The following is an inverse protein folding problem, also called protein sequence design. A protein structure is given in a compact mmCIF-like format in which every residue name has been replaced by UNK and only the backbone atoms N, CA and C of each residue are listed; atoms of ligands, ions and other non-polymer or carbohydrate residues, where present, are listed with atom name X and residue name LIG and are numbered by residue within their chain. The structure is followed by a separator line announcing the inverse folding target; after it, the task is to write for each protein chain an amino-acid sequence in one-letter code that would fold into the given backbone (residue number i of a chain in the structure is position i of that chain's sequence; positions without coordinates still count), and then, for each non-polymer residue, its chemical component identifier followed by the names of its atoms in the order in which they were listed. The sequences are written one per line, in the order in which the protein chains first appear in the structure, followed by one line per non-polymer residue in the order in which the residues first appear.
data_IF_667883851152
#
_entry.id   IF_667883851152
#
_cell.length_a   1.000
_cell.length_b   1.000
_cell.length_c   1.000
_cell.angle_alpha   90.00
_cell.angle_beta   90.00
_cell.angle_gamma   90.00
#
_symmetry.space_group_name_H-M   'P 1'
#
loop_
_entity.id
_entity.type
_entity.pdbx_description
1 polymer ?
#
# COMPACT_ATOMS: atom_id res chain seq x y z
N UNK A 1 -16.99 -14.93 -17.91
CA UNK A 1 -16.37 -13.98 -19.09
C UNK A 1 -15.18 -13.63 -19.27
N UNK A 2 -14.55 -14.09 -19.83
CA UNK A 2 -12.89 -14.07 -19.98
C UNK A 2 -12.90 -12.64 -21.30
N UNK A 3 -12.28 -11.81 -21.10
CA UNK A 3 -12.25 -10.60 -21.80
C UNK A 3 -10.78 -11.25 -23.02
N UNK A 4 -11.08 -10.87 -23.86
CA UNK A 4 -10.45 -11.66 -25.44
C UNK A 4 -8.74 -10.55 -24.93
N UNK A 5 -7.95 -11.62 -24.29
CA UNK A 5 -6.00 -11.02 -24.39
C UNK A 5 -6.10 -10.09 -25.54
N UNK A 6 -6.12 -8.40 -25.98
CA UNK A 6 -6.21 -8.19 -27.17
C UNK A 6 -4.36 -7.57 -26.96
N UNK A 7 -3.84 -8.76 -27.50
CA UNK A 7 -2.15 -7.94 -27.64
C UNK A 7 -1.71 -6.91 -28.43
N UNK A 8 -1.96 -5.64 -27.83
CA UNK A 8 -1.16 -4.49 -28.36
C UNK A 8 0.03 -4.02 -28.17
N UNK A 9 0.92 -4.02 -29.12
CA UNK A 9 2.38 -3.56 -29.01
C UNK A 9 2.81 -2.61 -28.54
N UNK A 10 3.00 -2.72 -27.14
CA UNK A 10 3.70 -1.96 -26.23
C UNK A 10 4.84 -0.66 -26.44
N UNK A 11 4.32 0.36 -26.50
CA UNK A 11 5.53 1.64 -26.83
C UNK A 11 6.58 1.69 -25.91
N UNK A 12 7.54 2.68 -26.00
CA UNK A 12 8.71 3.11 -24.96
C UNK A 12 8.10 3.82 -23.87
N UNK A 13 7.07 4.21 -23.99
CA UNK A 13 6.58 5.04 -22.78
C UNK A 13 5.40 4.43 -22.06
N UNK A 14 4.51 3.40 -22.61
CA UNK A 14 3.74 2.00 -22.17
C UNK A 14 5.00 1.57 -20.97
N UNK A 15 5.76 0.74 -21.77
CA UNK A 15 6.62 0.08 -20.68
C UNK A 15 7.33 0.41 -20.14
N UNK A 16 7.33 1.65 -19.71
CA UNK A 16 8.07 2.30 -18.96
C UNK A 16 7.10 2.78 -17.61
N UNK A 17 5.78 3.17 -17.96
CA UNK A 17 4.98 3.41 -16.94
C UNK A 17 4.20 2.10 -16.53
N UNK A 18 4.42 0.37 -17.09
CA UNK A 18 3.82 -1.14 -15.77
C UNK A 18 5.21 -1.25 -15.42
N UNK A 19 6.41 -0.93 -16.12
CA UNK A 19 7.58 -1.00 -14.88
C UNK A 19 7.41 -0.54 -13.50
N UNK A 20 7.38 1.23 -13.78
CA UNK A 20 7.20 2.02 -12.72
C UNK A 20 6.28 1.17 -11.88
N UNK A 21 4.48 1.05 -12.35
CA UNK A 21 3.70 0.50 -11.98
C UNK A 21 3.71 -0.56 -10.70
N UNK A 22 4.47 -1.44 -11.63
CA UNK A 22 4.83 -2.87 -10.92
C UNK A 22 6.17 -2.63 -9.84
N UNK A 23 6.33 -1.76 -10.28
CA UNK A 23 7.90 -1.00 -9.08
C UNK A 23 7.10 -1.39 -7.76
N UNK A 24 6.06 -0.16 -7.83
CA UNK A 24 5.51 0.66 -6.68
C UNK A 24 4.57 -0.46 -6.13
N UNK A 25 3.93 -1.34 -6.57
CA UNK A 25 3.61 -2.57 -5.98
C UNK A 25 5.01 -3.66 -5.09
N UNK A 26 6.01 -4.11 -5.87
CA UNK A 26 7.02 -4.82 -5.38
C UNK A 26 7.97 -4.10 -3.78
N UNK A 27 7.95 -2.65 -3.93
CA UNK A 27 8.64 -1.71 -3.14
C UNK A 27 7.46 -1.45 -1.83
N UNK A 28 6.21 -1.49 -1.97
CA UNK A 28 5.11 -1.49 -1.40
C UNK A 28 5.08 -3.23 -0.17
N UNK A 29 5.29 -4.65 -1.12
CA UNK A 29 5.59 -5.10 -0.03
C UNK A 29 7.01 -5.38 0.16
N UNK A 30 8.27 -5.24 0.06
CA UNK A 30 9.26 -4.89 0.90
C UNK A 30 8.91 -3.94 1.75
N UNK A 31 8.38 -2.97 1.77
CA UNK A 31 8.30 -2.22 3.39
C UNK A 31 7.84 -2.68 3.97
N UNK A 32 5.81 -3.17 3.60
CA UNK A 32 5.41 -4.31 4.36
C UNK A 32 6.12 -4.89 5.52
N UNK A 33 6.97 -5.72 4.71
CA UNK A 33 7.74 -7.04 5.14
C UNK A 33 8.80 -6.09 6.21
N UNK A 34 9.31 -4.91 6.05
CA UNK A 34 10.28 -4.63 7.04
C UNK A 34 9.81 -4.36 7.94
N UNK A 35 8.25 -3.39 7.75
CA UNK A 35 7.38 -3.33 8.70
C UNK A 35 6.88 -4.40 9.69
N UNK A 36 7.00 -5.12 9.18
CA UNK A 36 6.39 -6.48 10.28
C UNK A 36 7.56 -7.51 10.90
N UNK A 37 8.98 -7.45 10.47
CA UNK A 37 9.88 -7.49 10.96
C UNK A 37 10.60 -6.78 12.05
N UNK A 38 10.50 -5.07 12.09
CA UNK A 38 10.38 -4.54 12.80
C UNK A 38 9.74 -4.82 13.78
N UNK A 39 8.59 -4.65 13.64
CA UNK A 39 7.22 -4.71 14.60
C UNK A 39 7.40 -5.89 15.62
N UNK A 40 7.40 -7.32 15.08
CA UNK A 40 7.65 -8.61 15.93
C UNK A 40 9.20 -8.45 16.37
N UNK A 41 10.10 -7.86 16.14
CA UNK A 41 11.14 -7.73 16.75
C UNK A 41 11.07 -6.55 18.03
N UNK A 42 10.28 -5.57 17.57
CA UNK A 42 10.07 -4.81 19.35
C UNK A 42 9.45 -5.40 19.86
N UNK A 43 8.45 -5.99 19.02
CA UNK A 43 7.36 -6.61 20.46
C UNK A 43 8.31 -8.09 21.64
N UNK A 44 9.11 -9.03 20.62
CA UNK A 44 10.12 -9.54 21.33
C UNK A 44 10.91 -9.18 22.32
N UNK A 45 11.19 -7.90 22.17
CA UNK A 45 12.22 -6.68 23.13
C UNK A 45 11.25 -6.41 23.82
N UNK A 46 10.13 -6.81 23.83
CA UNK A 46 9.18 -6.02 25.00
C UNK A 46 8.76 -4.75 25.07
N UNK A 47 9.68 -3.88 24.00
CA UNK A 47 9.22 -2.49 23.73
C UNK A 47 8.59 -2.27 22.88
N UNK A 48 7.37 -2.85 22.57
CA UNK A 48 6.22 -2.76 21.96
C UNK A 48 5.51 -1.40 21.98
N UNK A 49 5.76 -0.30 23.16
CA UNK A 49 5.07 0.43 23.54
C UNK A 49 5.89 1.68 23.24
N UNK A 50 7.18 1.16 22.26
CA UNK A 50 8.03 2.31 22.08
C UNK A 50 8.58 2.21 20.72
N UNK A 51 7.59 1.65 20.10
CA UNK A 51 7.42 1.29 18.65
C UNK A 51 7.79 2.54 17.42
N UNK A 52 8.04 3.95 18.14
CA UNK A 52 8.54 5.21 17.62
C UNK A 52 9.93 5.30 17.62
N UNK A 53 10.59 4.25 18.22
CA UNK A 53 11.75 4.53 18.71
C UNK A 53 12.69 3.00 17.65
N UNK A 54 12.32 2.71 17.11
CA UNK A 54 12.89 1.37 16.52
C UNK A 54 13.95 1.21 15.70
N UNK A 55 13.85 3.16 14.93
CA UNK A 55 14.76 3.25 14.44
C UNK A 55 15.51 4.44 14.86
N UNK A 56 16.74 4.89 15.43
CA UNK A 56 17.39 5.87 15.79
C UNK A 56 16.64 7.16 14.85
N UNK A 57 16.52 8.37 15.06
CA UNK A 57 16.20 9.08 14.95
C UNK A 57 15.01 9.69 14.09
N UNK A 58 14.56 10.16 12.79
CA UNK A 58 14.00 10.55 12.18
C UNK A 58 13.47 9.21 11.13
N UNK A 59 14.22 7.45 11.37
CA UNK A 59 14.17 7.04 10.74
C UNK A 59 12.65 6.49 10.30
N UNK A 60 11.76 5.93 11.22
CA UNK A 60 10.78 5.92 10.90
C UNK A 60 9.67 6.59 10.01
N UNK A 61 10.12 8.14 10.42
CA UNK A 61 9.90 9.28 8.89
C UNK A 61 9.83 8.54 7.55
N UNK A 62 11.04 8.48 7.34
CA UNK A 62 11.74 8.00 5.48
C UNK A 62 10.82 6.56 5.87
N UNK A 63 10.95 5.80 6.50
CA UNK A 63 10.07 4.45 6.06
C UNK A 63 8.60 4.51 5.63
N UNK A 64 7.93 5.51 6.64
CA UNK A 64 6.40 6.21 6.07
C UNK A 64 6.77 6.91 5.13
N UNK A 65 7.38 7.70 4.32
CA UNK A 65 7.31 8.72 3.53
C UNK A 65 8.01 7.58 2.30
N UNK A 66 8.97 6.67 2.10
CA UNK A 66 9.10 5.46 1.18
C UNK A 66 7.91 4.46 1.31
N UNK A 67 7.21 4.38 1.92
CA UNK A 67 6.01 3.65 1.89
C UNK A 67 4.73 4.46 0.70
N UNK A 68 5.09 5.98 1.33
CA UNK A 68 3.78 7.18 0.89
C UNK A 68 4.67 7.05 -1.09
N UNK A 69 5.81 7.06 -1.01
CA UNK A 69 6.53 7.11 -2.39
C UNK A 69 6.34 5.48 -2.95
N UNK A 70 6.36 4.30 -2.79
CA UNK A 70 5.88 2.84 -3.21
C UNK A 70 4.46 2.85 -3.54
N UNK A 71 3.44 3.17 -2.90
CA UNK A 71 2.46 3.69 -3.24
C UNK A 71 1.91 4.88 -4.36
N UNK A 72 2.61 5.89 -4.04
CA UNK A 72 2.45 6.83 -5.17
C UNK A 72 2.59 6.58 -6.53
N UNK A 73 3.65 5.85 -6.71
CA UNK A 73 4.38 5.04 -8.08
C UNK A 73 2.96 4.60 -8.78
N UNK A 74 2.92 3.26 -7.78
CA UNK A 74 1.64 2.79 -8.37
C UNK A 74 0.33 2.99 -8.73
N UNK A 75 -0.19 4.07 -7.87
CA UNK A 75 -1.31 5.55 -8.19
C UNK A 75 -1.41 5.79 -9.25
N UNK A 76 0.08 6.48 -9.60
CA UNK A 76 -0.39 6.73 -10.63
C UNK A 76 0.35 6.50 -11.91
N UNK A 77 0.97 5.32 -11.74
CA UNK A 77 1.16 4.79 -13.51
C UNK A 77 0.08 3.91 -13.57
N UNK A 78 -1.11 3.04 -12.40
CA UNK A 78 -1.93 2.54 -12.65
C UNK A 78 -2.72 2.83 -14.27
N UNK A 79 -3.21 1.72 -14.71
CA UNK A 79 -3.63 1.93 -16.11
C UNK A 79 -5.14 1.13 -15.56
N UNK A 80 -6.26 1.94 -16.26
CA UNK A 80 -7.79 1.88 -15.70
C UNK A 80 -8.37 2.15 -17.21
N UNK A 81 -9.29 1.00 -17.62
CA UNK A 81 -9.98 1.40 -18.53
C UNK A 81 -11.29 3.28 -17.93
N UNK A 82 -11.98 3.05 -16.75
CA UNK A 82 -12.58 3.78 -16.38
C UNK A 82 -12.27 4.66 -15.91
N UNK A 83 -12.52 5.84 -16.23
CA UNK A 83 -11.38 7.63 -15.87
C UNK A 83 -12.02 7.34 -14.53
N UNK A 84 -13.26 8.02 -14.15
CA UNK A 84 -13.80 8.18 -12.84
C UNK A 84 -12.80 7.33 -11.32
N UNK A 85 -12.73 5.95 -11.59
CA UNK A 85 -11.74 5.43 -10.89
C UNK A 85 -10.75 5.47 -10.80
N UNK A 86 -10.40 5.78 -11.59
CA UNK A 86 -8.71 6.35 -11.89
C UNK A 86 -8.37 8.00 -11.43
N UNK A 87 -9.56 8.96 -11.53
CA UNK A 87 -9.31 9.57 -10.85
C UNK A 87 -9.51 10.05 -9.21
N UNK A 88 -10.53 9.05 -9.21
CA UNK A 88 -10.93 8.75 -7.31
C UNK A 88 -9.52 7.89 -7.31
N UNK A 89 -9.02 7.24 -6.71
CA UNK A 89 -7.66 6.90 -6.90
C UNK A 89 -6.53 7.75 -6.34
N UNK A 90 -7.05 8.74 -7.63
CA UNK A 90 -5.45 9.86 -7.31
C UNK A 90 -6.05 10.51 -6.51
N UNK A 91 -7.52 11.24 -6.10
CA UNK A 91 -7.48 12.15 -5.51
C UNK A 91 -7.24 11.07 -3.73
N UNK A 92 -7.88 9.91 -3.67
CA UNK A 92 -7.61 9.03 -2.38
C UNK A 92 -5.86 9.30 -1.89
N UNK A 93 -5.58 9.04 -2.91
CA UNK A 93 -3.84 9.71 -2.48
C UNK A 93 -3.85 11.07 -1.86
N UNK A 94 -4.22 11.94 -2.66
CA UNK A 94 -3.85 13.39 -2.52
C UNK A 94 -4.78 13.69 -0.91
N UNK A 95 -5.58 13.06 -0.68
CA UNK A 95 -6.30 12.78 0.76
C UNK A 95 -5.30 12.20 1.62
N UNK A 96 -4.78 10.80 1.53
CA UNK A 96 -3.54 10.41 1.79
C UNK A 96 -2.69 11.34 2.63
N UNK A 97 -1.75 12.24 1.67
CA UNK A 97 -0.87 13.10 1.45
C UNK A 97 -1.11 14.46 2.18
N UNK A 98 -2.35 14.68 2.35
CA UNK A 98 -3.04 16.13 3.03
C UNK A 98 -2.66 14.89 5.05
N UNK A 99 -3.44 14.21 4.77
CA UNK A 99 -3.55 13.60 6.41
C UNK A 99 -2.25 13.36 6.97
N UNK A 100 -1.00 13.25 5.99
CA UNK A 100 0.41 12.81 6.56
C UNK A 100 0.30 14.27 7.08
N UNK A 101 0.25 15.20 6.95
CA UNK A 101 0.79 16.70 6.81
C UNK A 101 0.93 16.93 8.53
N UNK A 102 -0.17 16.38 9.05
CA UNK A 102 -1.17 16.42 10.33
C UNK A 102 0.10 15.32 11.40
N UNK A 103 0.35 14.38 11.12
CA UNK A 103 1.40 13.71 11.63
C UNK A 103 3.08 14.37 11.75
N UNK A 104 3.10 14.81 10.56
CA UNK A 104 4.79 15.39 10.24
C UNK A 104 4.59 17.35 10.72
N UNK A 105 3.73 18.03 11.19
CA UNK A 105 3.86 19.19 11.85
C UNK A 105 3.55 19.13 13.60
N UNK A 106 2.76 18.18 13.23
CA UNK A 106 2.46 17.64 14.94
C UNK A 106 3.57 16.86 15.69
N UNK A 107 4.13 16.24 15.27
CA UNK A 107 5.48 15.43 15.53
C UNK A 107 6.93 16.36 15.22
N UNK A 108 6.84 17.94 15.33
CA UNK A 108 7.75 18.50 14.58
C UNK A 108 8.47 17.64 13.40
N UNK A 109 8.60 16.87 12.49
CA UNK A 109 9.21 16.11 11.42
C UNK A 109 9.39 14.88 11.89
N UNK A 110 9.06 13.91 13.18
CA UNK A 110 9.12 12.75 13.53
C UNK A 110 7.64 12.28 13.41
N UNK A 111 7.15 11.89 11.99
CA UNK A 111 5.83 11.17 12.15
C UNK A 111 5.28 10.37 12.93
N UNK A 112 6.24 9.11 12.82
CA UNK A 112 6.27 8.41 13.74
C UNK A 112 5.77 8.60 15.52
N UNK A 113 6.26 9.50 16.33
CA UNK A 113 6.16 9.56 17.20
C UNK A 113 4.39 10.20 17.20
N UNK A 114 3.77 11.01 16.50
CA UNK A 114 2.34 10.62 16.16
C UNK A 114 1.37 9.72 15.89
N UNK A 115 1.90 8.80 14.92
CA UNK A 115 1.43 7.51 14.30
C UNK A 115 1.55 6.58 15.26
N UNK A 116 2.32 6.34 16.07
CA UNK A 116 2.49 5.39 17.29
C UNK A 116 2.50 6.02 18.79
N UNK A 117 2.21 7.14 19.20
CA UNK A 117 2.58 7.68 20.54
C UNK A 117 1.02 8.20 20.65
N UNK A 118 0.07 8.36 19.72
CA UNK A 118 -1.21 9.01 19.69
C UNK A 118 -2.12 7.28 19.34
N UNK A 119 -3.29 7.58 20.05
CA UNK A 119 -4.70 6.55 19.84
C UNK A 119 -5.12 6.81 17.96
N UNK A 120 -5.72 7.79 18.03
CA UNK A 120 -5.69 7.97 16.34
C UNK A 120 -5.13 8.49 15.86
N UNK A 121 -3.63 8.11 16.35
CA UNK A 121 -2.75 7.90 15.10
C UNK A 121 -2.02 7.23 13.97
N UNK A 122 -2.74 6.33 13.72
CA UNK A 122 -2.89 5.35 12.79
C UNK A 122 -3.90 5.54 12.05
N UNK A 123 -5.02 6.33 11.82
CA UNK A 123 -5.87 6.99 11.41
C UNK A 123 -4.86 7.47 9.89
N UNK A 124 -4.31 8.69 10.02
CA UNK A 124 -3.52 8.99 9.13
C UNK A 124 -3.08 7.98 8.28
N UNK A 125 -2.89 7.14 8.18
CA UNK A 125 -2.26 5.75 7.40
C UNK A 125 -3.50 5.23 6.80
N UNK A 126 -4.87 5.51 7.00
CA UNK A 126 -6.31 4.68 6.59
C UNK A 126 -6.49 5.16 4.82
N UNK A 127 -6.63 6.16 4.46
CA UNK A 127 -6.55 6.76 3.20
C UNK A 127 -5.28 6.18 2.37
N UNK A 128 -3.88 5.43 3.02
CA UNK A 128 -3.33 5.36 2.39
C UNK A 128 -3.08 3.73 2.19
N UNK A 129 -3.86 3.07 3.18
CA UNK A 129 -4.06 1.85 3.05
C UNK A 129 -5.32 1.48 2.33
N UNK A 130 -6.00 2.40 2.36
CA UNK A 130 -7.38 2.42 0.96
C UNK A 130 -6.50 2.50 -0.55
N UNK A 131 -5.59 3.24 -0.45
CA UNK A 131 -4.98 2.91 -2.42
C UNK A 131 -4.24 2.35 -2.76
N UNK A 132 -3.56 1.08 -1.50
CA UNK A 132 -3.24 -0.08 -1.59
C UNK A 132 -4.15 -1.31 -1.80
N UNK A 133 -5.05 -0.98 -1.00
CA UNK A 133 -6.30 -1.88 -1.19
C UNK A 133 -6.72 -1.90 -2.61
N UNK A 134 -7.16 -1.16 -2.81
CA UNK A 134 -7.46 -0.77 -4.22
C UNK A 134 -6.78 -0.95 -5.81
N UNK A 135 -5.48 -0.76 -5.49
CA UNK A 135 -4.65 -1.27 -6.41
C UNK A 135 -4.51 -2.92 -6.04
N UNK A 136 -4.82 -3.48 -5.02
CA UNK A 136 -4.55 -5.26 -5.23
C UNK A 136 -6.12 -5.74 -5.41
N UNK A 137 -7.19 -4.85 -4.63
CA UNK A 137 -8.52 -5.36 -5.62
C UNK A 137 -8.60 -5.10 -6.95
N UNK A 138 -8.27 -4.19 -7.93
CA UNK A 138 -7.93 -4.41 -9.19
C UNK A 138 -7.60 -5.52 -9.67
N UNK A 139 -6.29 -5.22 -9.42
CA UNK A 139 -5.01 -6.73 -9.87
C UNK A 139 -6.25 -8.34 -9.66
N UNK A 140 -6.99 -7.96 -8.60
CA UNK A 140 -8.00 -9.22 -8.14
C UNK A 140 -8.92 -9.68 -9.18
N UNK A 141 -9.61 -8.50 -9.23
CA UNK A 141 -10.76 -8.44 -10.09
C UNK A 141 -9.70 -9.20 -11.89
N UNK A 142 -8.95 -8.01 -12.31
CA UNK A 142 -8.68 -8.55 -13.54
C UNK A 142 -8.12 -10.15 -13.78
N UNK A 143 -7.25 -10.06 -12.62
CA UNK A 143 -6.12 -11.72 -12.85
C UNK A 143 -7.00 -12.89 -11.94
N UNK A 144 -8.02 -12.42 -11.09
CA UNK A 144 -8.49 -13.28 -10.26
C UNK A 144 -7.17 -14.06 -8.99
N UNK A 145 -6.63 -12.77 -8.75
CA UNK A 145 -5.60 -12.49 -7.52
C UNK A 145 -6.24 -12.72 -6.25
N UNK A 146 -7.23 -13.45 -6.03
CA UNK A 146 -8.04 -13.58 -4.79
C UNK A 146 -7.56 -12.81 -3.43
N UNK A 147 -6.41 -13.01 -3.39
CA UNK A 147 -5.75 -12.23 -1.86
C UNK A 147 -5.40 -11.04 -2.04
N UNK A 148 -5.38 -10.43 -3.57
CA UNK A 148 -5.96 -9.02 -3.66
C UNK A 148 -7.37 -8.51 -2.89
N UNK A 149 -8.37 -9.13 -3.13
CA UNK A 149 -9.68 -8.87 -2.05
C UNK A 149 -9.05 -8.81 -1.07
N UNK A 150 -8.49 -10.15 -0.32
CA UNK A 150 -8.42 -10.12 1.42
C UNK A 150 -7.76 -8.86 1.73
N UNK A 151 -6.86 -8.49 0.94
CA UNK A 151 -5.78 -7.22 1.17
C UNK A 151 -6.18 -6.11 0.81
N UNK A 152 -7.66 -5.74 0.21
CA UNK A 152 -8.52 -4.46 0.15
C UNK A 152 -8.71 -4.38 1.58
N UNK A 153 -9.76 -5.37 2.15
CA UNK A 153 -10.45 -5.41 3.13
C UNK A 153 -10.05 -5.24 4.45
N UNK A 154 -8.90 -6.10 4.53
CA UNK A 154 -7.97 -6.50 5.60
C UNK A 154 -6.86 -5.15 5.77
N UNK A 155 -6.46 -4.66 5.28
CA UNK A 155 -5.71 -3.71 5.09
C UNK A 155 -6.43 -2.14 6.29
N UNK A 156 -7.29 -1.89 5.56
CA UNK A 156 -7.95 -0.42 5.88
C UNK A 156 -8.91 -0.80 7.35
N UNK A 157 -9.18 -2.45 7.87
CA UNK A 157 -9.64 -2.69 8.81
C UNK A 157 -8.69 -3.02 10.28
N UNK A 158 -7.06 -3.33 9.32
CA UNK A 158 -6.32 -3.48 10.39
C UNK A 158 -5.88 -1.99 11.07
N UNK A 159 -6.13 -1.31 10.41
CA UNK A 159 -5.68 0.30 10.90
C UNK A 159 -6.96 0.69 11.57
N UNK A 160 -7.74 0.46 11.36
CA UNK A 160 -8.83 0.88 12.33
C UNK A 160 -8.91 0.00 13.41
N UNK A 161 -8.69 -1.04 13.47
CA UNK A 161 -8.93 -1.53 14.97
C UNK A 161 -7.61 -1.39 15.75
N UNK A 162 -6.25 -1.05 15.24
CA UNK A 162 -5.16 -0.47 15.65
C UNK A 162 -5.47 0.34 16.33
N UNK A 163 -5.85 1.73 15.65
CA UNK A 163 -6.10 2.83 15.98
C UNK A 163 -7.17 2.62 17.01
N UNK A 164 -7.99 2.05 17.32
CA UNK A 164 -9.12 2.06 18.42
C UNK A 164 -8.58 1.12 19.99
N UNK A 165 -7.45 0.82 19.87
CA UNK A 165 -6.56 -0.08 20.39
C UNK A 165 -7.79 -1.30 21.07
N UNK A 166 -8.26 -1.81 20.05
CA UNK A 166 -9.30 -2.97 20.38
C UNK A 166 -8.11 -4.40 19.92
N UNK A 167 -6.96 -4.43 19.39
CA UNK A 167 -5.98 -5.35 19.28
C UNK A 167 -4.97 -5.40 20.22
N UNK A 168 -4.61 -6.47 20.63
CA UNK A 168 -3.43 -6.59 21.35
C UNK A 168 -2.34 -6.79 20.81
N UNK A 169 -1.13 -6.01 21.27
CA UNK A 169 0.29 -5.96 20.98
C UNK A 169 0.82 -7.02 19.86
N UNK A 170 0.33 -8.47 20.32
CA UNK A 170 0.21 -9.80 19.77
C UNK A 170 -0.73 -9.97 18.40
N UNK A 171 -1.97 -9.42 18.69
CA UNK A 171 -2.48 -9.66 17.34
C UNK A 171 -2.31 -8.41 16.53
N UNK A 172 -1.94 -7.32 16.87
CA UNK A 172 -1.44 -6.32 15.64
C UNK A 172 0.22 -6.75 15.12
N UNK A 173 0.84 -7.31 15.72
CA UNK A 173 1.88 -8.08 14.63
C UNK A 173 1.43 -8.95 14.16
N UNK A 174 1.10 -10.08 14.39
CA UNK A 174 0.44 -10.97 13.67
C UNK A 174 -1.17 -10.93 12.16
N UNK A 175 -1.54 -9.77 12.42
CA UNK A 175 -2.10 -8.48 11.68
C UNK A 175 -1.27 -8.45 10.67
N UNK A 176 -0.40 -7.47 10.94
CA UNK A 176 0.98 -6.84 10.02
C UNK A 176 1.70 -7.81 9.03
N UNK A 177 1.98 -8.95 9.86
CA UNK A 177 2.52 -10.25 9.33
C UNK A 177 1.55 -11.05 8.08
N UNK A 178 0.49 -11.24 8.58
CA UNK A 178 -0.61 -11.49 7.58
C UNK A 178 -0.24 -10.73 6.09
N UNK A 179 -0.73 -9.45 6.78
CA UNK A 179 -0.72 -8.08 5.81
C UNK A 179 0.38 -8.53 4.55
N UNK A 180 1.47 -8.19 5.14
CA UNK A 180 2.51 -8.61 4.67
C UNK A 180 2.84 -9.50 3.36
N UNK A 181 2.39 -10.94 4.65
CA UNK A 181 2.40 -12.21 3.84
C UNK A 181 1.73 -12.65 2.19
N UNK A 182 0.57 -11.68 2.94
CA UNK A 182 -0.33 -11.61 1.51
C UNK A 182 0.19 -10.95 0.19
N UNK A 183 0.99 -9.40 0.91
CA UNK A 183 1.00 -8.82 -0.40
C UNK A 183 2.29 -9.43 -1.12
N UNK A 184 3.14 -10.23 -0.42
CA UNK A 184 4.21 -10.86 -0.57
C UNK A 184 3.53 -12.12 -1.89
N UNK A 185 2.59 -12.68 -1.61
CA UNK A 185 2.33 -13.46 -2.48
C UNK A 185 1.52 -13.06 -3.22
N UNK A 186 0.57 -11.92 -3.26
CA UNK A 186 0.06 -11.35 -4.64
C UNK A 186 1.64 -11.09 -5.12
N UNK A 187 2.70 -10.12 -4.67
CA UNK A 187 3.39 -9.76 -6.03
C UNK A 187 3.94 -10.99 -6.59
N UNK A 188 4.41 -11.86 -5.77
CA UNK A 188 5.21 -13.21 -6.54
C UNK A 188 4.11 -13.41 -8.16
N UNK A 189 2.79 -13.60 -7.70
CA UNK A 189 2.12 -13.91 -8.69
C UNK A 189 1.94 -12.54 -9.62
N UNK A 190 1.54 -11.56 -9.22
CA UNK A 190 1.60 -10.54 -10.26
C UNK A 190 2.95 -10.21 -10.96
N UNK A 191 4.08 -10.30 -10.54
CA UNK A 191 5.42 -9.58 -10.92
C UNK A 191 5.30 -10.37 -12.32
N UNK A 192 5.54 -12.32 -12.17
CA UNK A 192 5.79 -12.58 -13.79
C UNK A 192 4.71 -12.66 -14.53
N UNK A 193 3.97 -12.32 -14.49
CA UNK A 193 2.61 -12.29 -15.50
C UNK A 193 2.99 -11.45 -16.64
N UNK A 194 2.43 -11.44 -18.03
CA UNK A 194 2.93 -10.54 -19.21
C UNK A 194 2.69 -9.08 -18.85
N UNK A 195 3.61 -8.21 -19.79
CA UNK A 195 3.62 -6.77 -19.47
C UNK A 195 2.28 -6.04 -20.00
N UNK A 196 1.93 -6.67 -21.22
CA UNK A 196 0.76 -6.24 -22.25
C UNK A 196 -0.75 -6.23 -21.25
N UNK A 197 -0.62 -7.37 -20.40
CA UNK A 197 -1.66 -7.05 -19.85
C UNK A 197 -1.53 -6.12 -18.17
N UNK A 198 -1.09 -5.49 -18.27
CA UNK A 198 -1.43 -3.88 -17.27
C UNK A 198 -2.08 -2.88 -18.62
N UNK A 199 -1.91 -2.86 -19.67
CA UNK A 199 -2.45 -1.89 -20.42
C UNK A 199 -3.98 -1.87 -20.81
N UNK A 200 -3.86 -3.64 -21.00
CA UNK A 200 -5.52 -3.81 -21.89
C UNK A 200 -5.35 -3.26 -23.30
N UNK A 201 -6.69 -3.31 -23.53
CA UNK A 201 -7.07 -2.53 -24.82
C UNK A 201 -7.51 -0.90 -24.71
N UNK A 202 -6.48 -0.05 -25.24
CA UNK A 202 -6.28 1.32 -25.39
C UNK A 202 -7.09 2.10 -25.83
N UNK A 203 -8.28 1.36 -26.67
CA UNK A 203 -9.55 1.55 -27.72
C UNK A 203 -10.42 1.93 -26.19
N UNK A 204 -11.00 0.83 -25.28
CA UNK A 204 -11.67 1.23 -24.05
C UNK A 204 -11.62 2.38 -23.23
N UNK A 205 -10.24 2.78 -22.99
CA UNK A 205 -10.19 4.11 -22.36
C UNK A 205 -10.93 5.62 -22.15
N UNK A 206 -11.46 5.65 -21.45
CA UNK A 206 -12.33 6.82 -20.99
C UNK A 206 -11.40 8.09 -20.96
N UNK A 207 -11.50 9.08 -21.48
CA UNK A 207 -11.10 10.16 -21.22
C UNK A 207 -10.82 10.63 -19.64
#
# INVERSE_FOLDING_TARGET
MGEKTVFQPLSSKDRMSVILYRTGIVLSAILLVLGAFLFIRDYAAGNWQEQASSLPGHGVTFYILSLYLAVGMSVFFIHLYIAKFRKFLKRLYYVSLAALLIPLVAGNGDIGSVIFGTGYGPLFLLPLSGCLGFITAKEAFCFRLNEGYLLAIIMPIYILLFSVRVISPRGAALGLILIAGLMVLFTIRKVPMPMHYDIGDKSAYEP
#
